data_IF_149642760715
#
_entry.id   IF_149642760715
#
_cell.length_a   1.000
_cell.length_b   1.000
_cell.length_c   1.000
_cell.angle_alpha   90.00
_cell.angle_beta   90.00
_cell.angle_gamma   90.00
#
_symmetry.space_group_name_H-M   'P 1'
#
loop_
_entity.id
_entity.type
_entity.pdbx_description
1 polymer ?
#
# COMPACT_ATOMS: atom_id res chain seq x y z
N UNK A 1 33.05 34.95 29.53
CA UNK A 1 32.59 35.31 28.34
C UNK A 1 32.71 34.86 27.06
N UNK A 2 33.78 34.81 26.36
CA UNK A 2 34.38 33.74 25.12
C UNK A 2 33.36 32.55 24.71
N UNK A 3 34.12 31.55 25.99
CA UNK A 3 33.34 30.15 26.73
C UNK A 3 32.14 29.68 26.09
N UNK A 4 31.24 31.04 26.69
CA UNK A 4 29.65 31.01 26.57
C UNK A 4 29.37 31.50 25.10
N UNK A 5 29.91 32.11 24.51
CA UNK A 5 29.75 32.45 23.33
C UNK A 5 29.53 31.11 22.33
N UNK A 6 30.83 30.59 22.21
CA UNK A 6 31.57 29.70 21.69
C UNK A 6 30.77 28.49 21.47
N UNK A 7 30.43 27.98 22.76
CA UNK A 7 29.13 26.89 23.33
C UNK A 7 28.10 27.24 22.38
N UNK A 8 27.70 28.25 22.98
CA UNK A 8 25.89 28.98 22.04
C UNK A 8 26.33 28.74 20.48
N UNK A 9 27.50 29.06 19.90
CA UNK A 9 27.66 28.93 18.20
C UNK A 9 28.02 27.71 17.93
N UNK A 10 28.11 26.95 18.35
CA UNK A 10 28.38 25.41 18.73
C UNK A 10 26.52 24.76 18.51
N UNK A 11 26.13 24.99 19.99
CA UNK A 11 24.47 24.16 20.13
C UNK A 11 24.07 24.78 18.71
N UNK A 12 23.97 25.84 17.70
CA UNK A 12 23.46 26.43 17.29
C UNK A 12 23.68 25.50 15.79
N UNK A 13 25.23 25.94 15.66
CA UNK A 13 25.72 25.11 14.36
C UNK A 13 24.82 23.04 14.11
N UNK A 14 25.02 22.87 15.51
CA UNK A 14 24.95 21.35 15.75
C UNK A 14 23.37 21.40 15.50
N UNK A 15 22.69 22.55 16.39
CA UNK A 15 21.03 22.21 16.21
C UNK A 15 20.83 22.03 14.35
N UNK A 16 21.33 23.48 13.99
CA UNK A 16 21.07 23.82 12.47
C UNK A 16 21.54 22.06 11.52
N UNK A 17 22.64 21.23 11.77
CA UNK A 17 22.81 20.34 11.24
C UNK A 17 22.09 18.93 11.20
N UNK A 18 21.44 18.80 12.58
CA UNK A 18 20.36 17.96 12.78
C UNK A 18 18.87 18.13 12.24
N UNK A 19 18.75 19.27 11.92
CA UNK A 19 17.22 19.66 11.45
C UNK A 19 17.53 19.76 9.61
N UNK A 20 18.89 20.10 9.02
CA UNK A 20 19.02 19.91 7.70
C UNK A 20 19.18 18.23 7.22
N UNK A 21 19.85 17.85 8.56
CA UNK A 21 19.57 15.96 8.13
C UNK A 21 18.11 15.33 8.15
N UNK A 22 17.52 15.99 8.99
CA UNK A 22 16.12 15.25 9.32
C UNK A 22 15.09 15.66 7.93
N UNK A 23 15.48 17.22 7.50
CA UNK A 23 14.55 17.46 6.24
C UNK A 23 15.13 16.87 5.13
N UNK A 24 16.63 16.48 4.86
CA UNK A 24 17.67 15.17 4.16
C UNK A 24 16.41 14.06 4.02
N UNK A 25 16.77 13.57 5.07
CA UNK A 25 16.18 12.18 5.08
C UNK A 25 14.65 12.20 4.67
N UNK A 26 13.81 12.61 5.45
CA UNK A 26 12.13 13.10 4.85
C UNK A 26 12.22 13.00 3.28
N UNK A 27 12.84 13.80 2.95
CA UNK A 27 12.64 14.11 1.17
C UNK A 27 13.07 12.88 0.32
N UNK A 28 13.99 12.55 0.99
CA UNK A 28 14.37 11.17 0.91
C UNK A 28 13.43 9.72 0.71
N UNK A 29 12.88 10.18 1.04
CA UNK A 29 11.93 8.73 1.93
C UNK A 29 10.59 9.35 1.14
N UNK A 30 10.29 10.14 1.09
CA UNK A 30 9.06 11.02 0.46
C UNK A 30 9.32 10.56 -1.05
N UNK A 31 10.28 10.96 -1.74
CA UNK A 31 10.39 10.53 -2.93
C UNK A 31 11.11 9.28 -3.60
N UNK A 32 11.46 8.49 -2.51
CA UNK A 32 11.35 7.00 -2.52
C UNK A 32 10.26 6.28 -2.72
N UNK A 33 9.12 6.40 -1.73
CA UNK A 33 8.01 6.13 -1.73
C UNK A 33 6.94 6.55 -2.83
N UNK A 34 6.93 7.47 -3.69
CA UNK A 34 6.66 7.94 -4.78
C UNK A 34 7.21 7.19 -5.96
N UNK A 35 8.44 7.31 -5.63
CA UNK A 35 9.12 6.64 -7.02
C UNK A 35 8.93 4.93 -7.16
N UNK A 36 8.79 4.59 -6.01
CA UNK A 36 8.39 3.30 -6.36
C UNK A 36 7.12 2.73 -6.13
N UNK A 37 5.94 3.90 -6.48
CA UNK A 37 4.86 3.61 -7.34
C UNK A 37 4.59 3.05 -8.49
N UNK A 38 6.16 3.56 -9.35
CA UNK A 38 5.90 3.39 -11.01
C UNK A 38 6.64 1.65 -10.94
N UNK A 39 6.91 1.34 -10.03
CA UNK A 39 7.72 -0.06 -10.12
C UNK A 39 6.67 -1.53 -10.15
N UNK A 40 7.42 -2.25 -10.58
CA UNK A 40 7.81 -2.82 -11.42
C UNK A 40 8.07 -2.02 -12.80
N UNK A 41 6.85 -1.87 -13.53
CA UNK A 41 6.49 -1.61 -14.86
C UNK A 41 7.31 -0.67 -14.95
N UNK A 42 7.41 0.72 -15.14
CA UNK A 42 7.82 1.89 -15.75
C UNK A 42 9.29 2.89 -14.55
N UNK A 43 10.69 2.11 -14.80
CA UNK A 43 11.30 2.45 -13.79
C UNK A 43 12.20 3.69 -14.36
N UNK A 44 11.57 4.68 -15.55
CA UNK A 44 11.63 6.06 -15.92
C UNK A 44 10.72 7.28 -15.33
N UNK A 45 9.47 6.26 -15.51
CA UNK A 45 8.51 7.01 -14.50
C UNK A 45 8.99 7.19 -13.10
N UNK A 46 9.52 5.93 -12.60
CA UNK A 46 9.87 6.02 -11.01
C UNK A 46 10.81 7.34 -10.84
N UNK A 47 11.86 7.00 -11.55
CA UNK A 47 12.89 8.12 -11.57
C UNK A 47 12.45 9.35 -11.67
N UNK A 48 11.61 9.67 -12.80
CA UNK A 48 10.98 11.17 -12.61
C UNK A 48 9.84 11.71 -11.40
N UNK A 49 8.82 10.67 -10.99
CA UNK A 49 8.17 10.78 -9.83
C UNK A 49 9.40 11.16 -8.78
N UNK A 50 9.99 10.21 -8.43
CA UNK A 50 10.82 10.69 -7.50
C UNK A 50 11.69 11.94 -7.26
N UNK A 51 12.18 12.17 -8.71
CA UNK A 51 12.56 13.54 -8.70
C UNK A 51 11.57 14.80 -8.69
N UNK A 52 9.95 14.62 -8.98
CA UNK A 52 9.18 15.47 -9.09
C UNK A 52 9.23 15.89 -6.88
N UNK A 53 9.08 14.68 -6.23
CA UNK A 53 8.93 15.18 -5.05
C UNK A 53 10.32 15.42 -4.72
N UNK A 54 11.23 15.33 -4.86
CA UNK A 54 12.73 16.10 -4.04
C UNK A 54 12.72 17.68 -4.94
N UNK A 55 12.17 18.14 -5.57
CA UNK A 55 12.18 19.11 -6.03
C UNK A 55 10.86 20.09 -5.09
N UNK A 56 9.73 19.46 -4.94
CA UNK A 56 9.08 19.79 -4.01
C UNK A 56 9.11 20.18 -2.42
N UNK A 57 10.34 19.17 -1.65
CA UNK A 57 10.61 19.03 -0.43
C UNK A 57 12.17 20.12 -0.99
N UNK A 58 12.47 20.87 -1.98
CA UNK A 58 13.32 21.76 -2.50
C UNK A 58 15.28 21.34 -2.17
N UNK A 59 14.79 19.87 -2.57
CA UNK A 59 15.87 19.44 -2.94
C UNK A 59 16.09 19.46 -4.16
N UNK A 60 17.20 19.92 -4.65
CA UNK A 60 18.19 19.56 -5.99
C UNK A 60 18.23 18.24 -6.60
N UNK A 61 17.59 17.31 -7.60
CA UNK A 61 17.66 15.98 -7.78
C UNK A 61 18.98 15.93 -7.98
N UNK A 62 19.92 16.54 -8.92
CA UNK A 62 20.96 16.53 -9.38
C UNK A 62 22.10 16.19 -8.53
N UNK A 63 21.90 16.33 -7.26
CA UNK A 63 22.99 15.90 -5.77
C UNK A 63 22.23 14.78 -5.62
N UNK A 64 21.47 14.06 -6.27
CA UNK A 64 20.76 12.96 -5.54
C UNK A 64 21.21 11.83 -6.21
N UNK A 65 21.91 10.79 -5.77
CA UNK A 65 21.79 9.72 -6.73
C UNK A 65 20.72 8.75 -6.99
N UNK A 66 20.15 7.93 -7.85
CA UNK A 66 18.62 7.40 -7.91
C UNK A 66 19.07 5.87 -8.48
N UNK A 67 18.81 5.15 -7.35
CA UNK A 67 19.21 3.53 -7.80
C UNK A 67 18.15 2.70 -8.35
N UNK A 68 17.57 2.09 -9.11
CA UNK A 68 16.94 1.31 -9.60
C UNK A 68 17.19 -0.11 -9.53
N UNK A 69 16.96 -1.17 -9.06
CA UNK A 69 17.66 -2.50 -8.88
C UNK A 69 17.34 -3.20 -10.70
N UNK A 70 18.17 -4.38 -10.62
CA UNK A 70 17.88 -5.12 -12.02
C UNK A 70 16.34 -5.43 -12.13
N UNK A 71 16.07 -6.24 -10.92
CA UNK A 71 14.52 -7.11 -10.62
C UNK A 71 13.36 -5.89 -10.98
N UNK A 72 13.85 -4.57 -10.53
CA UNK A 72 13.09 -3.27 -10.74
C UNK A 72 12.20 -3.48 -9.60
N UNK A 73 12.46 -4.19 -8.57
CA UNK A 73 11.61 -3.93 -7.14
C UNK A 73 12.26 -3.59 -6.18
N UNK A 74 13.16 -2.84 -5.85
CA UNK A 74 13.70 -2.18 -5.43
C UNK A 74 14.31 -0.10 -6.29
N UNK A 75 14.15 0.67 -5.36
CA UNK A 75 14.29 2.03 -5.45
C UNK A 75 15.23 2.84 -4.53
N UNK A 76 16.61 2.72 -4.91
CA UNK A 76 17.64 3.56 -3.35
C UNK A 76 18.02 5.04 -4.07
N UNK A 77 17.98 5.81 -3.07
CA UNK A 77 18.27 7.08 -3.11
C UNK A 77 19.53 7.13 -2.27
N UNK A 78 20.30 8.41 -2.86
CA UNK A 78 21.71 8.55 -1.97
C UNK A 78 21.73 10.25 -2.16
N UNK A 79 22.07 11.16 -1.14
CA UNK A 79 21.98 12.41 -1.45
C UNK A 79 23.59 12.92 -0.25
N UNK A 80 24.12 13.93 -0.75
CA UNK A 80 24.89 14.52 0.46
C UNK A 80 24.66 16.30 0.23
N UNK A 81 24.49 16.65 1.59
CA UNK A 81 24.38 18.39 1.57
C UNK A 81 25.28 18.80 2.23
N UNK A 82 26.22 19.96 1.63
CA UNK A 82 27.19 20.73 1.99
C UNK A 82 26.52 21.82 2.93
N UNK A 83 26.82 22.12 3.88
CA UNK A 83 26.62 22.69 4.65
C UNK A 83 27.71 23.78 5.30
N UNK A 84 27.73 25.00 5.81
CA UNK A 84 28.63 26.05 6.01
C UNK A 84 28.56 26.15 7.18
N UNK A 85 29.48 26.12 8.31
CA UNK A 85 29.52 26.38 9.78
C UNK A 85 28.96 28.30 9.95
N UNK A 86 28.08 28.58 10.70
CA UNK A 86 27.96 30.15 10.69
C UNK A 86 28.51 30.02 11.66
N UNK A 87 28.94 29.78 13.34
CA UNK A 87 29.55 30.82 14.26
C UNK A 87 30.80 29.39 14.44
N UNK A 88 31.23 28.51 14.58
CA UNK A 88 31.83 27.81 14.59
C UNK A 88 32.95 27.71 13.61
N UNK A 89 32.84 28.41 12.28
CA UNK A 89 33.68 29.38 11.70
C UNK A 89 34.91 29.90 12.56
N UNK A 90 34.62 30.58 13.53
CA UNK A 90 35.79 31.16 14.16
C UNK A 90 36.61 30.22 14.66
N UNK A 91 36.67 28.96 15.16
CA UNK A 91 36.96 27.96 15.66
C UNK A 91 38.23 26.84 14.22
N UNK A 92 37.79 27.20 13.02
CA UNK A 92 38.72 27.25 11.55
C UNK A 92 38.09 26.08 10.98
N UNK A 93 36.50 25.89 11.62
CA UNK A 93 35.63 24.83 10.59
C UNK A 93 34.33 25.56 10.10
N UNK A 94 35.13 25.30 8.52
CA UNK A 94 34.24 26.00 7.38
C UNK A 94 32.65 25.65 6.87
N UNK A 95 32.81 24.39 7.19
CA UNK A 95 31.96 23.07 6.49
C UNK A 95 31.98 21.79 6.91
N UNK A 96 30.55 21.06 6.73
CA UNK A 96 30.37 19.42 6.82
C UNK A 96 29.27 18.95 5.96
N UNK A 97 29.64 17.99 6.05
CA UNK A 97 28.55 17.15 4.61
C UNK A 97 27.27 16.49 5.17
N UNK A 98 26.25 16.60 5.24
CA UNK A 98 24.78 15.39 5.70
C UNK A 98 24.70 14.30 4.65
N UNK A 99 24.93 13.44 5.17
CA UNK A 99 24.73 12.24 4.04
C UNK A 99 23.49 11.69 4.68
N UNK A 100 22.04 11.47 3.28
CA UNK A 100 21.38 10.94 3.27
C UNK A 100 20.90 9.36 2.70
N UNK A 101 20.07 8.55 3.08
CA UNK A 101 19.87 7.65 2.42
C UNK A 101 18.61 6.92 2.55
N UNK A 102 17.64 6.74 1.31
CA UNK A 102 16.38 6.01 1.50
C UNK A 102 16.28 5.00 0.58
N UNK A 103 15.78 3.61 1.06
CA UNK A 103 15.68 2.73 0.12
C UNK A 103 14.29 1.75 0.04
N UNK A 104 14.12 1.75 -0.75
CA UNK A 104 12.25 1.28 -0.50
C UNK A 104 12.19 0.23 -1.93
N UNK A 105 11.62 -1.04 -1.17
CA UNK A 105 11.69 -1.94 -1.71
C UNK A 105 9.84 -2.84 -2.01
N UNK A 106 9.79 -3.50 -3.53
CA UNK A 106 8.76 -3.97 -3.55
C UNK A 106 8.80 -5.58 -3.19
N UNK A 107 7.75 -5.88 -2.12
CA UNK A 107 7.30 -7.68 -2.44
C UNK A 107 6.09 -7.97 -2.12
N UNK A 108 5.95 -9.52 -2.12
CA UNK A 108 4.78 -9.67 -1.61
C UNK A 108 4.23 -9.85 -0.60
N UNK A 109 3.36 -9.15 -0.77
CA UNK A 109 2.44 -9.02 0.53
C UNK A 109 1.99 -10.62 1.47
N UNK A 110 2.87 -10.66 2.86
CA UNK A 110 2.63 -11.85 3.62
C UNK A 110 1.49 -11.97 4.44
N UNK A 111 1.06 -10.38 4.95
CA UNK A 111 0.37 -10.55 6.04
C UNK A 111 -0.54 -9.12 5.81
N UNK A 112 -1.69 -8.81 6.11
CA UNK A 112 -2.47 -7.78 6.37
C UNK A 112 -3.27 -7.59 7.35
N UNK A 113 -2.75 -6.72 8.30
CA UNK A 113 -3.35 -5.97 9.77
C UNK A 113 -4.40 -5.19 9.66
N UNK A 114 -5.39 -5.35 9.45
CA UNK A 114 -6.64 -4.34 9.73
C UNK A 114 -7.12 -4.16 7.90
N UNK A 115 -8.56 -3.98 8.19
CA UNK A 115 -8.93 -3.10 6.92
C UNK A 115 -9.44 -4.28 5.57
N UNK A 116 -8.73 -5.55 6.14
CA UNK A 116 -9.35 -6.86 5.04
C UNK A 116 -10.60 -6.90 4.73
N UNK A 117 -11.00 -6.96 3.68
CA UNK A 117 -12.30 -6.93 3.10
C UNK A 117 -12.90 -8.60 3.28
N UNK A 118 -14.36 -9.09 3.78
CA UNK A 118 -14.35 -10.50 3.50
C UNK A 118 -14.52 -10.76 2.25
N UNK A 119 -14.21 -10.42 0.76
CA UNK A 119 -14.77 -10.60 -0.58
C UNK A 119 -13.23 -11.49 -0.70
N UNK A 120 -12.64 -12.74 -0.61
CA UNK A 120 -11.88 -13.83 -1.09
C UNK A 120 -12.04 -13.75 -2.97
N UNK A 121 -10.55 -13.68 -3.96
CA UNK A 121 -10.84 -14.06 -4.76
C UNK A 121 -10.04 -15.18 -5.17
N UNK A 122 -10.08 -16.60 -6.52
CA UNK A 122 -9.35 -17.36 -6.35
C UNK A 122 -8.01 -17.12 -7.03
N UNK A 123 -7.36 -17.43 -7.01
CA UNK A 123 -5.54 -17.26 -7.15
C UNK A 123 -4.99 -17.26 -8.59
N UNK A 124 -4.94 -16.23 -9.31
CA UNK A 124 -4.85 -16.72 -11.01
C UNK A 124 -4.06 -15.23 -11.13
N UNK A 125 -3.10 -15.43 -12.91
CA UNK A 125 -2.36 -14.47 -13.43
C UNK A 125 -3.56 -13.46 -13.42
N UNK A 126 -3.42 -12.09 -12.68
CA UNK A 126 -4.12 -10.97 -13.15
C UNK A 126 -3.24 -10.05 -13.88
N UNK A 127 -3.95 -8.62 -14.60
CA UNK A 127 -3.16 -7.62 -15.11
C UNK A 127 -3.63 -6.32 -14.31
N UNK A 128 -2.69 -5.81 -13.75
CA UNK A 128 -3.51 -4.45 -13.74
C UNK A 128 -4.67 -3.79 -14.50
N UNK A 129 -5.80 -3.01 -13.90
CA UNK A 129 -6.52 -2.69 -14.74
C UNK A 129 -7.68 -3.52 -14.82
N UNK A 130 -7.44 -5.27 -14.91
CA UNK A 130 -8.83 -5.76 -15.23
C UNK A 130 -9.78 -5.98 -14.34
N UNK A 131 -11.18 -5.68 -15.14
CA UNK A 131 -12.39 -5.83 -14.40
C UNK A 131 -12.30 -7.07 -13.87
N UNK A 132 -12.88 -7.63 -12.24
CA UNK A 132 -13.85 -8.33 -11.78
C UNK A 132 -14.39 -8.60 -11.15
N UNK A 133 -15.59 -9.54 -11.18
CA UNK A 133 -16.59 -9.16 -9.98
C UNK A 133 -16.59 -10.24 -9.00
N UNK A 134 -15.86 -9.37 -7.79
CA UNK A 134 -15.95 -9.74 -6.57
C UNK A 134 -16.73 -10.95 -5.95
N UNK A 135 -18.33 -10.89 -6.30
CA UNK A 135 -19.16 -11.53 -6.13
C UNK A 135 -20.65 -11.36 -7.05
N UNK A 136 -20.76 -12.02 -7.91
CA UNK A 136 -21.56 -12.50 -8.77
C UNK A 136 -23.13 -12.50 -8.34
N UNK A 137 -24.21 -12.42 -9.28
CA UNK A 137 -25.77 -13.09 -9.40
C UNK A 137 -25.84 -14.51 -9.70
N UNK A 138 -26.66 -15.38 -9.03
CA UNK A 138 -27.00 -16.53 -9.12
C UNK A 138 -26.97 -16.99 -10.47
N UNK A 139 -26.74 -18.05 -10.89
CA UNK A 139 -27.37 -18.51 -12.38
C UNK A 139 -25.85 -19.54 -12.84
N UNK A 140 -26.43 -21.00 -13.12
CA UNK A 140 -25.20 -22.11 -13.80
C UNK A 140 -24.11 -22.13 -14.41
N UNK A 141 -23.22 -20.96 -14.01
CA UNK A 141 -21.64 -21.33 -14.27
C UNK A 141 -21.07 -21.92 -12.55
N UNK A 142 -20.43 -22.94 -12.26
CA UNK A 142 -19.88 -23.56 -11.51
C UNK A 142 -20.76 -23.03 -9.81
N UNK A 143 -21.35 -24.28 -9.45
CA UNK A 143 -22.67 -24.46 -7.98
C UNK A 143 -21.83 -23.73 -6.81
N UNK A 144 -21.69 -22.35 -6.78
CA UNK A 144 -22.19 -21.87 -5.34
C UNK A 144 -20.64 -21.52 -4.22
N UNK A 145 -20.11 -20.87 -4.91
CA UNK A 145 -19.06 -20.08 -4.06
C UNK A 145 -18.31 -18.99 -5.11
N UNK A 146 -18.94 -17.69 -4.32
CA UNK A 146 -18.09 -16.27 -5.08
C UNK A 146 -17.30 -15.92 -3.61
N UNK A 147 -16.35 -15.98 -3.06
CA UNK A 147 -15.59 -15.48 -2.71
C UNK A 147 -15.50 -14.67 -1.13
N UNK A 148 -17.04 -14.88 -0.43
CA UNK A 148 -17.18 -14.44 1.18
C UNK A 148 -16.63 -15.70 1.64
N UNK A 149 -15.73 -14.46 3.15
CA UNK A 149 -15.16 -15.45 3.77
C UNK A 149 -15.03 -14.97 5.36
N UNK A 150 -15.09 -15.96 5.99
CA UNK A 150 -15.37 -15.81 7.66
C UNK A 150 -13.87 -15.15 8.29
N UNK A 151 -13.96 -13.73 8.16
CA UNK A 151 -13.01 -13.19 9.18
C UNK A 151 -13.26 -12.68 10.14
N UNK A 152 -12.28 -13.61 11.02
CA UNK A 152 -12.27 -13.31 12.86
C UNK A 152 -13.89 -13.86 13.19
N UNK A 153 -14.63 -14.74 12.42
CA UNK A 153 -15.66 -15.12 12.94
C UNK A 153 -16.49 -15.50 11.59
N UNK A 154 -17.78 -16.46 12.14
CA UNK A 154 -18.71 -16.52 11.10
C UNK A 154 -20.38 -15.57 11.54
N UNK A 155 -20.70 -15.46 10.15
CA UNK A 155 -22.37 -14.67 11.09
C UNK A 155 -22.71 -13.32 10.18
N UNK A 156 -23.69 -12.83 10.29
CA UNK A 156 -24.50 -11.69 9.22
C UNK A 156 -23.99 -10.31 9.70
N UNK A 157 -23.54 -10.29 11.53
CA UNK A 157 -23.13 -9.43 11.39
C UNK A 157 -21.74 -8.93 12.01
N UNK A 158 -20.82 -10.12 11.40
CA UNK A 158 -19.59 -10.00 11.55
C UNK A 158 -19.25 -9.67 10.20
N UNK A 159 -19.65 -10.17 9.07
CA UNK A 159 -19.80 -10.26 7.55
C UNK A 159 -20.38 -8.50 7.25
N UNK A 160 -21.21 -7.81 8.13
CA UNK A 160 -21.52 -6.51 7.55
C UNK A 160 -20.63 -5.46 7.84
N UNK A 161 -19.85 -5.74 9.50
CA UNK A 161 -18.61 -5.18 10.38
C UNK A 161 -17.73 -4.84 9.11
N UNK A 162 -17.13 -6.38 8.84
CA UNK A 162 -16.21 -6.61 8.01
C UNK A 162 -16.06 -5.84 6.74
N UNK A 163 -16.98 -5.64 5.90
CA UNK A 163 -17.76 -5.36 4.74
C UNK A 163 -17.61 -4.19 4.11
N UNK A 164 -17.91 -3.01 5.64
CA UNK A 164 -18.41 -1.87 5.72
C UNK A 164 -16.96 -1.29 6.46
N UNK A 165 -16.29 -1.94 7.16
CA UNK A 165 -15.26 -1.42 8.00
C UNK A 165 -13.63 -2.22 7.91
N UNK A 166 -13.97 -2.98 7.71
CA UNK A 166 -12.48 -4.44 7.42
C UNK A 166 -12.46 -4.68 8.60
N UNK A 167 -11.76 -6.30 8.11
CA UNK A 167 -11.53 -7.03 9.60
C UNK A 167 -10.27 -6.62 9.93
N UNK A 168 -10.33 -6.01 11.50
CA UNK A 168 -9.02 -5.68 12.37
C UNK A 168 -8.15 -6.63 12.62
N UNK A 169 -8.37 -7.66 12.80
CA UNK A 169 -7.47 -8.63 13.10
C UNK A 169 -6.30 -8.52 11.82
N UNK A 170 -5.43 -10.14 12.07
CA UNK A 170 -4.48 -10.11 11.31
C UNK A 170 -4.61 -11.28 10.19
N UNK A 171 -4.38 -11.72 9.07
CA UNK A 171 -4.53 -12.48 8.42
C UNK A 171 -3.16 -12.96 7.38
N UNK A 172 -2.59 -13.82 7.54
CA UNK A 172 -1.50 -14.17 6.99
C UNK A 172 -1.55 -15.44 5.61
N UNK A 173 -0.82 -15.33 4.75
CA UNK A 173 -0.31 -16.11 3.54
C UNK A 173 -0.06 -17.73 4.33
N UNK A 174 -0.98 -18.87 4.31
CA UNK A 174 -0.86 -20.44 4.53
C UNK A 174 -2.10 -20.24 5.93
N UNK A 175 -2.71 -19.32 6.29
CA UNK A 175 -4.12 -18.99 6.90
C UNK A 175 -4.97 -19.66 6.15
N UNK A 176 -5.63 -20.59 7.30
CA UNK A 176 -7.23 -21.29 6.67
C UNK A 176 -8.26 -20.41 7.03
N UNK A 177 -9.20 -19.80 6.19
CA UNK A 177 -10.35 -19.04 6.13
C UNK A 177 -11.66 -19.87 6.14
N UNK A 178 -12.32 -19.72 6.97
CA UNK A 178 -13.67 -20.51 6.45
C UNK A 178 -14.81 -19.52 5.70
N UNK A 179 -15.02 -20.53 4.53
CA UNK A 179 -16.12 -19.48 3.22
C UNK A 179 -17.36 -19.13 4.34
N UNK A 180 -18.35 -17.99 3.97
CA UNK A 180 -19.05 -17.66 4.19
C UNK A 180 -20.21 -18.06 3.28
N UNK A 181 -21.01 -19.03 3.08
CA UNK A 181 -22.42 -19.50 2.35
C UNK A 181 -23.32 -18.52 3.07
N UNK A 182 -24.54 -17.81 1.98
CA UNK A 182 -25.28 -17.22 2.82
C UNK A 182 -26.27 -16.02 2.15
N UNK A 183 -27.33 -15.72 2.06
CA UNK A 183 -28.15 -14.46 1.13
C UNK A 183 -27.91 -13.67 2.25
N UNK A 184 -27.17 -12.72 2.28
CA UNK A 184 -26.48 -11.24 3.27
C UNK A 184 -27.59 -9.69 2.51
N UNK A 185 -28.58 -9.99 2.41
CA UNK A 185 -29.40 -8.99 1.33
C UNK A 185 -29.80 -7.81 2.34
N UNK A 186 -29.52 -7.66 3.50
CA UNK A 186 -29.75 -6.83 4.16
C UNK A 186 -28.42 -5.84 4.54
N UNK A 187 -27.23 -6.25 3.92
CA UNK A 187 -25.82 -5.89 4.40
C UNK A 187 -25.57 -5.37 2.97
N UNK A 188 -25.87 -5.86 2.01
CA UNK A 188 -25.94 -5.89 0.59
C UNK A 188 -26.59 -4.06 0.28
N UNK A 189 -27.62 -3.55 0.70
CA UNK A 189 -28.03 -2.51 0.61
C UNK A 189 -27.15 -1.15 1.17
N UNK A 190 -26.45 -1.04 2.64
CA UNK A 190 -26.37 -0.58 3.20
C UNK A 190 -24.39 -0.81 2.38
N UNK A 191 -23.66 -1.65 2.01
CA UNK A 191 -22.86 -1.34 1.17
C UNK A 191 -22.74 -0.89 -0.13
N UNK A 192 -23.91 -1.02 -0.86
CA UNK A 192 -23.92 -0.30 -1.97
C UNK A 192 -24.10 0.74 -1.80
N UNK A 193 -25.11 1.82 -0.88
CA UNK A 193 -25.50 2.89 -0.77
C UNK A 193 -24.02 3.96 0.02
N UNK A 194 -23.65 3.36 0.66
CA UNK A 194 -22.60 3.84 1.23
C UNK A 194 -21.21 3.97 0.21
N UNK A 195 -20.71 2.87 -0.61
CA UNK A 195 -19.70 2.87 -1.37
C UNK A 195 -19.97 3.84 -2.47
N UNK A 196 -21.27 3.36 -3.21
CA UNK A 196 -22.08 4.38 -4.20
C UNK A 196 -21.89 5.93 -4.58
N UNK A 197 -21.94 6.27 -2.97
CA UNK A 197 -22.23 7.80 -2.35
C UNK A 197 -20.79 8.18 -2.58
N UNK A 198 -19.76 7.71 -3.00
CA UNK A 198 -18.44 7.98 -2.82
C UNK A 198 -17.90 8.39 -4.22
N UNK A 199 -17.76 9.61 -4.72
CA UNK A 199 -17.72 10.53 -5.86
C UNK A 199 -16.42 9.86 -7.43
N UNK A 200 -15.35 8.59 -6.46
CA UNK A 200 -14.38 8.23 -7.13
C UNK A 200 -14.67 7.73 -8.05
N UNK A 201 -14.08 7.74 -9.21
CA UNK A 201 -13.79 7.04 -10.40
C UNK A 201 -11.90 6.36 -10.25
N UNK A 202 -12.35 5.20 -11.22
CA UNK A 202 -11.03 4.40 -11.27
C UNK A 202 -9.68 5.07 -12.20
N UNK A 203 -10.07 6.13 -12.62
CA UNK A 203 -8.80 7.29 -13.42
C UNK A 203 -9.07 8.75 -12.61
N UNK A 204 -10.00 8.57 -11.14
CA UNK A 204 -9.60 9.88 -10.30
C UNK A 204 -10.49 9.41 -9.24
N UNK A 205 -9.22 9.03 -8.23
CA UNK A 205 -9.63 8.82 -6.60
C UNK A 205 -8.31 9.16 -6.01
N UNK A 206 -8.30 9.48 -4.30
CA UNK A 206 -7.67 9.23 -3.57
C UNK A 206 -7.00 8.51 -3.05
N UNK A 207 -5.62 8.26 -2.14
CA UNK A 207 -5.13 7.13 -1.98
C UNK A 207 -5.78 6.59 -0.95
N UNK A 208 -6.60 7.07 -0.29
CA UNK A 208 -7.22 6.57 1.16
C UNK A 208 -8.96 6.69 1.19
N UNK A 209 -9.28 6.43 -0.14
CA UNK A 209 -10.46 6.13 -0.42
C UNK A 209 -11.48 4.79 0.14
N UNK A 210 -12.33 5.21 0.42
CA UNK A 210 -13.28 3.77 0.51
C UNK A 210 -13.60 3.06 -0.47
N UNK A 211 -13.45 3.09 -1.84
CA UNK A 211 -13.66 2.75 -2.68
C UNK A 211 -12.27 1.31 -3.00
N UNK A 212 -11.52 1.21 -2.22
CA UNK A 212 -10.00 0.65 -2.39
C UNK A 212 -10.27 -0.39 -1.35
N UNK A 213 -10.26 -1.58 -1.88
CA UNK A 213 -10.41 -2.84 -0.56
C UNK A 213 -9.33 -3.80 -0.98
N UNK A 214 -8.46 -3.59 0.50
CA UNK A 214 -7.80 -5.12 0.66
C UNK A 214 -8.57 -6.37 0.55
N UNK A 215 -8.12 -7.34 -0.39
CA UNK A 215 -8.86 -8.74 -0.46
C UNK A 215 -8.05 -9.85 -0.56
N UNK A 216 -8.65 -11.38 0.54
CA UNK A 216 -7.62 -12.13 0.45
C UNK A 216 -7.68 -12.92 -1.01
N UNK A 217 -6.29 -13.11 -1.49
CA UNK A 217 -6.45 -14.34 -2.76
C UNK A 217 -6.01 -15.78 -1.99
N UNK A 218 -6.65 -16.74 -2.58
CA UNK A 218 -7.03 -18.02 -2.11
C UNK A 218 -6.86 -19.32 -3.08
N UNK A 219 -6.68 -20.25 -2.60
CA UNK A 219 -6.34 -21.28 -3.50
C UNK A 219 -7.54 -21.72 -4.56
N UNK A 220 -8.45 -22.11 -3.78
CA UNK A 220 -9.96 -22.30 -4.62
C UNK A 220 -11.42 -21.72 -4.00
N UNK A 221 -11.87 -21.62 -4.60
CA UNK A 221 -13.39 -21.47 -4.04
C UNK A 221 -14.56 -21.99 -4.70
N UNK A 222 -13.72 -23.72 -5.01
CA UNK A 222 -14.89 -24.76 -4.98
C UNK A 222 -15.08 -25.67 -4.66
N UNK A 223 -15.73 -25.03 -3.27
CA UNK A 223 -16.64 -25.65 -2.11
C UNK A 223 -17.95 -25.56 -2.26
N UNK A 224 -18.42 -26.67 -2.20
CA UNK A 224 -20.47 -27.13 -2.11
C UNK A 224 -20.35 -26.39 -0.50
N UNK A 225 -20.76 -25.25 -0.45
CA UNK A 225 -21.41 -24.49 0.63
C UNK A 225 -20.15 -24.00 1.50
N UNK A 226 -19.66 -24.50 2.88
CA UNK A 226 -19.25 -23.97 4.08
C UNK A 226 -18.19 -24.87 3.61
N UNK A 227 -16.94 -24.27 3.21
CA UNK A 227 -15.65 -25.00 3.12
C UNK A 227 -14.63 -23.94 3.88
N UNK A 228 -13.26 -24.72 3.74
CA UNK A 228 -11.93 -23.95 4.21
C UNK A 228 -11.55 -23.64 3.33
N UNK A 229 -10.70 -22.48 3.02
CA UNK A 229 -9.92 -22.14 1.62
C UNK A 229 -8.34 -21.76 2.51
N UNK A 230 -7.45 -21.92 1.66
CA UNK A 230 -6.42 -21.43 2.23
C UNK A 230 -5.54 -19.79 1.61
N UNK A 231 -5.70 -19.05 2.59
CA UNK A 231 -4.90 -18.00 1.84
C UNK A 231 -3.40 -17.93 1.09
N UNK A 232 -3.65 -17.89 -0.33
CA UNK A 232 -2.09 -17.15 -1.03
C UNK A 232 -1.69 -16.17 -1.10
N UNK A 233 -2.25 -15.43 -1.14
CA UNK A 233 -2.09 -14.04 -1.00
C UNK A 233 -3.00 -12.93 -0.91
N UNK A 234 -2.66 -11.39 -1.23
CA UNK A 234 -3.41 -10.18 -0.49
C UNK A 234 -3.52 -9.50 -1.73
N UNK A 235 -4.77 -8.92 -2.40
CA UNK A 235 -5.10 -8.12 -3.64
C UNK A 235 -5.39 -6.33 -3.39
N UNK A 236 -5.23 -5.55 -4.18
CA UNK A 236 -6.08 -4.46 -3.18
C UNK A 236 -6.75 -4.25 -5.29
N UNK A 237 -8.24 -4.14 -4.44
CA UNK A 237 -8.72 -3.54 -5.96
C UNK A 237 -9.46 -2.02 -5.76
N UNK A 238 -10.02 -1.54 -6.53
CA UNK A 238 -11.18 -0.29 -6.90
C UNK A 238 -12.33 -0.60 -7.22
N UNK A 239 -13.30 -0.91 -5.75
CA UNK A 239 -14.48 -0.97 -6.35
C UNK A 239 -15.46 -0.05 -6.96
N UNK A 240 -15.91 -0.36 -8.49
CA UNK A 240 -16.26 0.77 -9.40
C UNK A 240 -17.72 0.58 -9.03
N UNK A 241 -18.29 -0.41 -8.92
CA UNK A 241 -20.08 0.06 -8.78
C UNK A 241 -20.26 -1.52 -8.04
N UNK A 242 -21.37 -1.09 -7.30
CA UNK A 242 -22.16 -2.22 -6.47
C UNK A 242 -23.18 -1.84 -7.18
N UNK A 243 -24.43 -3.14 -7.55
CA UNK A 243 -25.05 -3.15 -7.85
C UNK A 243 -26.31 -4.54 -7.25
N UNK A 244 -27.66 -3.90 -7.60
CA UNK A 244 -28.26 -4.98 -6.53
C UNK A 244 -29.25 -5.51 -8.12
N UNK A 245 -29.01 -6.64 -8.13
CA UNK A 245 -30.29 -7.31 -9.20
C UNK A 245 -30.99 -8.38 -8.22
N UNK A 246 -32.41 -8.59 -8.29
CA UNK A 246 -32.99 -9.73 -7.79
C UNK A 246 -32.48 -10.07 -6.51
N UNK A 247 -32.60 -9.16 -5.83
CA UNK A 247 -32.15 -9.34 -4.49
C UNK A 247 -30.90 -9.71 -3.94
N UNK A 248 -29.93 -9.72 -4.85
CA UNK A 248 -28.43 -10.29 -4.46
C UNK A 248 -27.31 -8.76 -5.20
N UNK A 249 -26.66 -8.89 -4.42
CA UNK A 249 -25.52 -8.01 -5.17
C UNK A 249 -24.37 -8.68 -5.70
N UNK A 250 -23.88 -7.48 -6.86
CA UNK A 250 -22.55 -7.82 -7.98
C UNK A 250 -22.22 -6.61 -7.43
N UNK A 251 -20.87 -6.75 -7.30
CA UNK A 251 -19.61 -6.04 -7.12
C UNK A 251 -18.66 -6.41 -7.76
N UNK A 252 -18.28 -4.91 -8.74
CA UNK A 252 -17.84 -5.04 -9.77
C UNK A 252 -16.54 -4.43 -9.45
N UNK A 253 -15.30 -4.77 -9.55
CA UNK A 253 -13.96 -3.72 -9.02
C UNK A 253 -12.83 -3.71 -10.06
N UNK A 254 -11.54 -3.17 -10.22
CA UNK A 254 -10.38 -3.54 -10.70
C UNK A 254 -9.45 -3.37 -9.86
N UNK A 255 -8.72 -4.90 -10.56
CA UNK A 255 -6.95 -4.77 -9.87
C UNK A 255 -6.39 -3.52 -9.55
N UNK A 256 -5.47 -2.90 -7.98
CA UNK A 256 -5.04 -2.23 -8.15
C UNK A 256 -3.83 -2.84 -7.42
N UNK A 257 -2.48 -2.16 -8.26
CA UNK A 257 -0.76 -2.57 -7.81
C UNK A 257 -0.62 -2.88 -6.73
N UNK A 258 -0.92 -1.78 -5.70
CA UNK A 258 -0.13 -1.76 -4.61
C UNK A 258 -0.95 -2.40 -3.79
N UNK A 259 -0.87 -2.86 -2.53
CA UNK A 259 -1.84 -3.24 -0.96
C UNK A 259 -1.07 -1.87 0.27
N UNK A 260 -1.73 -0.97 0.24
CA UNK A 260 -1.44 0.13 1.49
C UNK A 260 -1.10 -0.56 2.84
N UNK A 261 -1.89 -1.72 3.09
CA UNK A 261 -1.80 -2.20 4.50
C UNK A 261 -1.11 -3.94 4.74
N UNK A 262 0.08 -3.80 4.06
CA UNK A 262 0.69 -5.42 3.90
C UNK A 262 2.12 -5.08 4.85
N UNK A 263 2.55 -6.46 4.95
CA UNK A 263 3.61 -6.41 5.73
C UNK A 263 3.98 -7.25 4.24
N UNK A 264 5.27 -6.63 4.11
CA UNK A 264 5.84 -7.69 2.54
C UNK A 264 7.14 -8.60 2.73
N UNK A 265 7.08 -9.48 2.20
CA UNK A 265 8.11 -10.48 2.54
C UNK A 265 8.77 -11.04 0.90
N UNK A 266 10.05 -10.45 0.81
CA UNK A 266 10.93 -11.41 -0.01
C UNK A 266 11.05 -12.43 -0.61
N UNK A 267 10.78 -13.56 0.04
CA UNK A 267 10.54 -14.95 -0.16
C UNK A 267 9.87 -15.70 -0.95
N UNK A 268 8.52 -14.88 -0.58
CA UNK A 268 7.11 -15.17 -1.27
C UNK A 268 7.15 -15.18 -2.73
N UNK A 269 6.27 -16.30 -3.12
CA UNK A 269 6.20 -15.99 -4.62
C UNK A 269 5.04 -14.83 -4.91
N UNK A 270 5.54 -13.82 -6.09
CA UNK A 270 5.34 -12.70 -6.54
C UNK A 270 3.38 -13.24 -6.96
N UNK A 271 2.40 -13.01 -6.51
CA UNK A 271 0.98 -13.01 -6.91
C UNK A 271 0.88 -11.74 -7.72
N UNK A 272 1.32 -11.07 -8.09
CA UNK A 272 0.80 -9.93 -9.05
C UNK A 272 0.21 -8.31 -7.67
N UNK A 273 0.77 -8.61 -6.96
CA UNK A 273 0.38 -7.19 -6.00
C UNK A 273 1.33 -7.10 -5.01
N UNK A 274 1.83 -6.10 -5.06
CA UNK A 274 3.06 -5.51 -4.27
C UNK A 274 2.58 -4.70 -3.07
N UNK A 275 3.21 -5.18 -1.90
CA UNK A 275 3.57 -3.85 -0.63
C UNK A 275 4.47 -3.10 -1.48
N UNK A 276 4.80 -1.86 -0.65
CA UNK A 276 6.09 -1.48 -0.87
C UNK A 276 6.35 -1.10 0.54
N UNK A 277 7.49 -1.43 1.28
CA UNK A 277 8.13 -1.06 2.46
C UNK A 277 9.50 -0.29 2.30
N UNK A 278 9.82 0.82 3.15
CA UNK A 278 10.56 2.03 3.17
C UNK A 278 11.91 0.92 4.03
N UNK A 279 13.10 1.20 4.22
CA UNK A 279 14.03 0.18 4.84
C UNK A 279 15.31 1.19 4.59
N UNK A 280 15.63 1.64 6.37
CA UNK A 280 15.95 2.56 6.40
C UNK A 280 17.34 1.97 7.31
#
# INVERSE_FOLDING_TARGET
>A
MVILLSATGFAIDMGRIVIDRAKLSNALDYAALAGAQELPDDPEAAKAEARAYLVDNGIDPTLISINISEDRKTIELKGTKELQFTFIRIMGFEKTNVVGSSKVILGAVKSVKGGLRPFAVEDFDYSYGTVITLKQEGGDGYHGNYGVVALGGTGSGNYESNALYGYKGEIAIGDEIQTEPGNMANVSNALKEYINSIPDTFNNFNRDSKRLWTVPLVDSLAENGRGTVVVTGFAEVFVESIQKKSGKIEINARFIRFVLNGEIDQTVEDRGTYGIKLVN
#
